data_IF_786464106706
#
_entry.id   IF_786464106706
#
_cell.length_a   1.000
_cell.length_b   1.000
_cell.length_c   1.000
_cell.angle_alpha   90.00
_cell.angle_beta   90.00
_cell.angle_gamma   90.00
#
_symmetry.space_group_name_H-M   'P 1'
#
loop_
_entity.id
_entity.type
_entity.pdbx_description
1 polymer ?
#
# COMPACT_ATOMS: atom_id res chain seq x y z
N UNK A 1 5.02 -5.63 -6.68
CA UNK A 1 3.81 -6.25 -6.82
C UNK A 1 2.75 -5.35 -6.12
N UNK A 2 1.54 -5.56 -6.54
CA UNK A 2 0.22 -4.86 -6.00
C UNK A 2 0.32 -4.93 -4.09
N UNK A 3 0.19 -6.31 -3.94
CA UNK A 3 0.57 -6.32 -2.49
C UNK A 3 1.38 -5.76 -1.30
N UNK A 4 2.56 -6.04 -2.42
CA UNK A 4 3.73 -5.35 -1.67
C UNK A 4 3.18 -3.87 -1.33
N UNK A 5 2.70 -3.06 -1.95
CA UNK A 5 2.50 -1.72 -2.19
C UNK A 5 1.71 -1.42 -0.70
N UNK A 6 0.55 -2.43 -0.72
CA UNK A 6 -0.73 -2.31 0.03
C UNK A 6 0.37 -2.43 1.62
N UNK A 7 1.19 -3.93 1.67
CA UNK A 7 1.82 -3.89 3.18
C UNK A 7 2.59 -2.84 3.80
N UNK A 8 3.37 -1.95 2.41
CA UNK A 8 4.50 -1.00 2.84
C UNK A 8 3.31 0.17 3.36
N UNK A 9 1.97 0.32 2.27
CA UNK A 9 1.33 1.47 3.21
C UNK A 9 0.56 1.14 4.88
N UNK A 10 1.03 -0.01 4.77
CA UNK A 10 0.02 -0.36 6.47
C UNK A 10 0.91 -0.08 7.22
N UNK A 11 2.58 -0.55 6.89
CA UNK A 11 3.31 -0.60 7.64
C UNK A 11 3.33 1.20 7.94
N UNK A 12 3.79 2.04 7.05
CA UNK A 12 3.71 3.18 7.39
C UNK A 12 2.53 4.29 6.85
N UNK A 13 1.36 3.92 7.66
CA UNK A 13 0.21 4.31 7.54
C UNK A 13 0.19 5.77 7.99
N UNK A 14 0.96 6.49 9.06
CA UNK A 14 0.43 7.84 9.58
C UNK A 14 1.10 8.38 8.55
N UNK A 15 2.08 7.99 8.40
CA UNK A 15 2.91 9.04 6.76
C UNK A 15 2.29 8.80 5.96
N UNK A 16 1.77 7.79 5.31
CA UNK A 16 0.47 8.07 3.78
C UNK A 16 -0.78 9.05 4.30
N UNK A 17 -1.45 8.75 5.52
CA UNK A 17 -2.32 9.43 5.79
C UNK A 17 -1.88 11.29 5.63
N UNK A 18 -1.07 11.14 6.20
CA UNK A 18 -0.39 12.54 6.32
C UNK A 18 -0.08 12.81 4.96
N UNK A 19 0.55 12.22 3.94
CA UNK A 19 1.48 12.82 2.61
C UNK A 19 -0.26 13.08 1.76
N UNK A 20 -1.28 12.17 2.31
CA UNK A 20 -2.61 12.55 1.30
C UNK A 20 -2.98 13.67 1.98
N UNK A 21 -3.49 14.23 3.11
CA UNK A 21 -3.84 15.45 4.17
C UNK A 21 -3.07 17.19 3.31
N UNK A 22 -1.55 16.64 3.36
CA UNK A 22 -0.64 17.21 2.65
C UNK A 22 -0.89 17.44 1.22
N UNK A 23 -1.13 17.13 0.66
CA UNK A 23 -1.35 17.18 -1.06
C UNK A 23 -2.57 18.13 -1.55
N UNK A 24 -2.38 18.83 -2.45
CA UNK A 24 -3.61 19.34 -3.33
C UNK A 24 -4.88 19.00 -3.90
N UNK A 25 -4.25 17.82 -4.54
CA UNK A 25 -5.81 16.70 -5.10
C UNK A 25 -4.91 15.30 -4.71
N UNK A 26 -5.83 14.70 -5.90
CA UNK A 26 -5.57 12.66 -5.31
C UNK A 26 -4.44 12.54 -6.49
N UNK A 27 -4.33 13.25 -7.78
CA UNK A 27 -3.52 13.49 -8.89
C UNK A 27 -1.87 13.65 -7.68
N UNK A 28 -1.39 14.71 -7.07
CA UNK A 28 -0.98 15.05 -6.11
C UNK A 28 -0.31 13.76 -5.23
N UNK A 29 -1.55 13.64 -4.38
CA UNK A 29 -1.45 12.23 -3.59
C UNK A 29 -0.86 10.94 -4.28
N UNK A 30 -0.96 10.88 -5.20
CA UNK A 30 -0.57 9.59 -5.79
C UNK A 30 0.81 9.66 -6.18
N UNK A 31 1.33 10.97 -6.50
CA UNK A 31 2.58 10.81 -6.96
C UNK A 31 3.44 11.24 -5.73
N UNK A 32 3.12 11.49 -4.56
CA UNK A 32 3.65 11.46 -3.28
C UNK A 32 3.85 10.28 -2.81
N UNK A 33 2.62 9.90 -2.04
CA UNK A 33 2.26 8.05 -2.23
C UNK A 33 3.25 7.39 -2.68
N UNK A 34 3.32 7.58 -3.89
CA UNK A 34 4.48 6.37 -4.99
C UNK A 34 5.82 6.43 -4.44
N UNK A 35 6.32 7.61 -4.03
CA UNK A 35 7.49 8.25 -3.69
C UNK A 35 7.77 8.12 -2.55
N UNK A 36 6.70 8.18 -1.89
CA UNK A 36 7.21 7.59 -0.10
C UNK A 36 7.01 6.55 0.01
N UNK A 37 6.40 5.66 -0.97
CA UNK A 37 6.82 4.36 -0.59
C UNK A 37 6.92 3.08 -1.51
N UNK A 38 8.15 3.84 -2.47
CA UNK A 38 9.07 3.23 -3.70
C UNK A 38 8.50 2.64 -4.47
N UNK A 39 6.98 2.79 -4.69
CA UNK A 39 5.86 1.85 -5.64
C UNK A 39 5.47 2.69 -6.83
N UNK A 40 5.23 1.85 -7.58
CA UNK A 40 5.01 2.85 -9.32
C UNK A 40 3.55 2.96 -9.63
N UNK A 41 2.96 3.85 -10.51
CA UNK A 41 1.89 4.32 -10.73
C UNK A 41 0.26 3.40 -10.39
N UNK A 42 0.88 2.23 -10.85
CA UNK A 42 -0.16 0.99 -10.29
C UNK A 42 -0.33 1.08 -8.64
N UNK A 43 0.78 0.74 -8.20
CA UNK A 43 0.98 0.64 -6.70
C UNK A 43 0.43 1.69 -5.97
N UNK A 44 0.79 3.00 -6.22
CA UNK A 44 -0.11 4.71 -5.70
C UNK A 44 -1.21 4.37 -5.97
N UNK A 45 -2.00 4.63 -7.05
CA UNK A 45 -3.14 3.90 -7.46
C UNK A 45 -4.39 3.37 -6.42
N UNK A 46 -3.86 2.12 -6.49
CA UNK A 46 -4.14 0.87 -5.41
C UNK A 46 -4.10 1.32 -3.98
N UNK A 47 -3.08 1.81 -3.52
CA UNK A 47 -3.32 2.04 -1.77
C UNK A 47 -4.03 3.87 -1.77
N UNK A 48 -3.97 4.40 -2.72
CA UNK A 48 -5.48 5.78 -2.47
C UNK A 48 -6.86 4.99 -2.42
N UNK A 49 -6.54 3.86 -3.22
CA UNK A 49 -8.39 2.95 -3.41
C UNK A 49 -8.65 2.37 -2.42
N UNK A 50 -7.27 2.31 -1.26
CA UNK A 50 -7.61 1.44 -0.02
C UNK A 50 -8.78 2.28 1.19
N UNK A 51 -10.07 1.55 1.29
CA UNK A 51 -11.37 1.63 1.97
C UNK A 51 -10.56 1.80 3.17
N UNK A 52 -11.14 2.80 4.29
CA UNK A 52 -10.32 2.79 5.94
C UNK A 52 -10.88 1.68 6.62
N UNK A 53 -11.86 0.77 6.23
CA UNK A 53 -12.26 -0.38 6.68
C UNK A 53 -11.02 -1.60 7.13
N UNK A 54 -9.83 -1.09 5.89
CA UNK A 54 -8.82 -2.18 6.00
C UNK A 54 -7.97 -2.13 6.62
N UNK A 55 -7.74 -0.98 7.54
CA UNK A 55 -6.90 -0.33 8.79
C UNK A 55 -7.22 -0.70 10.16
N UNK A 56 -8.16 -1.94 10.17
CA UNK A 56 -8.52 -2.47 10.90
C UNK A 56 -7.77 -3.26 11.72
N UNK A 57 -7.26 -4.01 12.75
CA UNK A 57 -6.27 -5.13 13.03
C UNK A 57 -6.51 -6.28 12.08
N UNK A 58 -7.49 -6.78 12.47
CA UNK A 58 -8.01 -8.11 11.36
C UNK A 58 -7.17 -7.73 10.06
N UNK A 59 -7.80 -6.71 9.17
CA UNK A 59 -7.70 -7.07 8.13
C UNK A 59 -6.16 -6.75 7.71
N UNK A 60 -5.65 -6.09 8.89
CA UNK A 60 -4.06 -5.93 8.51
C UNK A 60 -3.47 -7.40 8.49
N UNK A 61 -3.78 -7.78 9.72
CA UNK A 61 -2.92 -9.64 9.98
C UNK A 61 -3.15 -10.57 8.69
N UNK A 62 -4.92 -10.16 7.85
CA UNK A 62 -4.94 -11.23 7.09
C UNK A 62 -4.15 -10.30 5.56
N UNK A 63 -3.84 -9.02 5.54
CA UNK A 63 -2.67 -8.83 4.40
C UNK A 63 -1.64 -9.72 4.64
N UNK A 64 -1.04 -9.28 5.54
CA UNK A 64 0.41 -9.81 5.75
C UNK A 64 0.35 -10.85 6.05
N UNK A 65 -0.63 -12.17 6.30
CA UNK A 65 -1.06 -13.39 5.85
C UNK A 65 -0.95 -13.80 4.52
N UNK A 66 -1.96 -13.16 3.61
CA UNK A 66 -1.89 -13.26 2.33
C UNK A 66 -1.08 -13.43 1.49
N UNK A 67 0.05 -12.39 1.48
CA UNK A 67 1.39 -11.82 1.08
C UNK A 67 2.08 -12.70 1.43
N UNK A 68 2.34 -13.01 2.65
CA UNK A 68 3.25 -14.78 2.73
C UNK A 68 3.03 -15.72 1.81
N UNK A 69 1.51 -15.93 2.35
CA UNK A 69 0.68 -17.16 1.16
C UNK A 69 1.58 -16.95 0.00
N UNK A 70 0.77 -16.03 -0.74
CA UNK A 70 1.61 -15.58 -2.39
C UNK A 70 2.52 -15.62 -2.47
N UNK A 71 3.53 -14.84 -1.95
CA UNK A 71 4.85 -14.89 -1.96
C UNK A 71 5.43 -16.59 -1.98
N UNK A 72 5.24 -17.28 -0.88
CA UNK A 72 5.62 -18.94 -0.81
C UNK A 72 4.63 -19.71 -2.39
N UNK A 73 4.15 -19.08 -3.07
CA UNK A 73 3.42 -19.86 -4.01
C UNK A 73 4.47 -19.49 -5.41
N UNK A 74 4.76 -17.88 -5.02
CA UNK A 74 5.76 -17.67 -6.60
C UNK A 74 6.99 -18.59 -6.23
N UNK A 75 7.23 -19.15 -7.69
CA UNK A 75 8.89 -19.82 -7.88
C UNK A 75 9.82 -18.50 -7.06
N UNK A 76 10.89 -18.73 -6.39
CA UNK A 76 12.08 -18.18 -6.15
C UNK A 76 12.71 -17.69 -7.67
N UNK A 77 12.82 -16.23 -7.76
CA UNK A 77 12.50 -15.57 -9.30
C UNK A 77 13.95 -16.66 -10.03
N UNK A 78 13.71 -16.38 -11.01
CA UNK A 78 14.69 -16.76 -11.86
C UNK A 78 15.13 -15.31 -12.60
#
# INVERSE_FOLDING_TARGET
MVLEALERAMDRRDEVFQEIDDSEDADEARRRVGQLLGVGELGSRVVLDMQVRRFTRDQRQNLVSRASELRSKLPEGR
#
